data_IF_139676655520
#
_entry.id   IF_139676655520
#
_cell.length_a   1.000
_cell.length_b   1.000
_cell.length_c   1.000
_cell.angle_alpha   90.00
_cell.angle_beta   90.00
_cell.angle_gamma   90.00
#
_symmetry.space_group_name_H-M   'P 1'
#
loop_
_entity.id
_entity.type
_entity.pdbx_description
1 polymer ?
#
# COMPACT_ATOMS: atom_id res chain seq x y z
N UNK A 1 52.26 11.45 0.96
CA UNK A 1 51.12 11.52 1.50
C UNK A 1 50.20 10.98 0.19
N UNK A 2 49.76 9.67 0.38
CA UNK A 2 48.81 8.81 -0.09
C UNK A 2 47.34 9.32 0.26
N UNK A 3 46.54 10.07 -0.68
CA UNK A 3 45.34 10.05 0.04
C UNK A 3 44.61 8.53 -0.27
N UNK A 4 43.80 8.68 1.18
CA UNK A 4 43.05 7.44 1.28
C UNK A 4 42.48 7.01 0.11
N UNK A 5 42.60 6.85 -0.79
CA UNK A 5 41.14 5.72 -2.27
C UNK A 5 39.75 6.26 -1.76
N UNK A 6 38.99 7.20 -1.64
CA UNK A 6 37.09 6.85 -0.99
C UNK A 6 36.72 5.59 -1.77
N UNK A 7 36.12 4.83 -1.20
CA UNK A 7 35.70 3.54 -1.12
C UNK A 7 34.51 3.65 -2.58
N UNK A 8 34.63 2.98 -3.68
CA UNK A 8 33.79 3.35 -4.70
C UNK A 8 32.34 3.26 -3.78
N UNK A 9 31.52 4.12 -4.89
CA UNK A 9 30.39 4.28 -4.41
C UNK A 9 29.43 3.02 -4.41
N UNK A 10 28.50 3.07 -3.37
CA UNK A 10 27.67 1.50 -3.38
C UNK A 10 26.87 1.16 -4.75
N UNK A 11 26.96 -0.52 -5.19
CA UNK A 11 26.03 0.13 -6.55
C UNK A 11 24.43 0.14 -5.83
N UNK A 12 23.71 0.86 -7.08
CA UNK A 12 22.37 1.28 -6.49
C UNK A 12 21.72 0.01 -6.85
N UNK A 13 21.06 -0.91 -5.52
CA UNK A 13 20.42 -2.05 -5.90
C UNK A 13 19.26 -1.56 -6.45
N UNK A 14 18.95 -2.26 -7.24
CA UNK A 14 18.15 -2.52 -8.57
C UNK A 14 16.98 -3.09 -7.22
N UNK A 15 15.31 -2.38 -7.57
CA UNK A 15 14.33 -2.83 -6.82
C UNK A 15 14.46 -4.99 -7.57
N UNK A 16 13.73 -5.64 -6.40
CA UNK A 16 13.55 -7.39 -7.16
C UNK A 16 12.31 -7.02 -8.20
N UNK A 17 12.09 -8.03 -8.86
CA UNK A 17 10.52 -8.13 -9.64
C UNK A 17 9.53 -8.38 -8.99
N UNK A 18 9.97 -9.35 -7.65
CA UNK A 18 8.74 -9.35 -6.45
C UNK A 18 8.77 -7.42 -5.94
N UNK A 19 9.42 -7.00 -5.43
CA UNK A 19 9.23 -5.89 -4.83
C UNK A 19 8.71 -4.73 -5.86
N UNK A 20 8.82 -5.06 -7.63
CA UNK A 20 8.15 -3.95 -8.15
C UNK A 20 6.72 -4.63 -7.94
N UNK A 21 5.87 -5.81 -8.19
CA UNK A 21 4.75 -6.40 -7.95
C UNK A 21 4.06 -5.75 -6.95
N UNK A 22 4.89 -5.66 -5.28
CA UNK A 22 4.39 -5.40 -4.42
C UNK A 22 3.73 -3.78 -4.55
N UNK A 23 4.75 -3.24 -4.74
CA UNK A 23 4.98 -2.17 -4.96
C UNK A 23 3.70 -1.70 -6.01
N UNK A 24 3.35 -2.09 -7.01
CA UNK A 24 2.38 -1.99 -7.94
C UNK A 24 0.96 -2.11 -7.48
N UNK A 25 0.75 -3.15 -6.63
CA UNK A 25 -0.37 -3.74 -5.79
C UNK A 25 -0.20 -2.55 -5.23
N UNK A 26 0.29 -1.90 -4.17
CA UNK A 26 0.45 -0.60 -3.21
C UNK A 26 -0.32 0.21 -3.93
N UNK A 27 0.39 0.76 -5.07
CA UNK A 27 -0.04 1.95 -6.05
C UNK A 27 -1.07 2.12 -6.48
N UNK A 28 -1.96 0.58 -7.12
CA UNK A 28 -3.55 0.59 -7.31
C UNK A 28 -4.15 0.72 -6.25
N UNK A 29 -4.03 0.22 -5.12
CA UNK A 29 -4.57 0.64 -3.98
C UNK A 29 -4.77 1.51 -3.34
N UNK A 30 -3.55 2.83 -3.30
CA UNK A 30 -3.52 4.44 -3.19
C UNK A 30 -4.30 4.62 -4.04
N UNK A 31 -4.30 4.25 -5.25
CA UNK A 31 -5.37 5.32 -6.43
C UNK A 31 -6.66 4.89 -5.92
N UNK A 32 -7.23 3.82 -5.88
CA UNK A 32 -8.42 3.27 -5.93
C UNK A 32 -8.87 4.18 -4.32
N UNK A 33 -7.84 4.59 -2.69
CA UNK A 33 -8.53 4.88 -2.08
C UNK A 33 -8.38 6.61 -2.29
N UNK A 34 -7.91 7.00 -3.19
CA UNK A 34 -7.86 8.51 -3.48
C UNK A 34 -9.12 8.94 -4.38
N UNK A 35 -9.37 7.84 -5.24
CA UNK A 35 -10.39 7.79 -6.03
C UNK A 35 -12.15 7.80 -5.01
N UNK A 36 -12.03 7.00 -4.07
CA UNK A 36 -13.11 6.89 -3.32
C UNK A 36 -12.72 8.41 -2.17
N UNK A 37 -11.82 9.14 -2.04
CA UNK A 37 -11.42 10.44 -0.74
C UNK A 37 -12.26 11.42 -2.08
N UNK A 38 -11.97 11.50 -3.33
CA UNK A 38 -12.51 12.25 -4.30
C UNK A 38 -14.14 12.00 -4.59
N UNK A 39 -14.39 10.87 -4.34
CA UNK A 39 -15.93 10.42 -4.27
C UNK A 39 -16.45 11.00 -3.16
N UNK A 40 -16.37 11.02 -2.12
CA UNK A 40 -16.46 11.60 -0.87
C UNK A 40 -16.76 13.23 -0.74
N UNK A 41 -15.62 13.52 -1.93
CA UNK A 41 -15.79 14.82 -1.99
C UNK A 41 -16.90 15.52 -2.67
N UNK A 42 -17.35 14.70 -4.09
CA UNK A 42 -18.65 14.76 -4.98
C UNK A 42 -19.50 14.84 -4.11
N UNK A 43 -19.59 13.83 -2.68
CA UNK A 43 -21.32 13.47 -2.08
C UNK A 43 -21.38 14.88 -1.21
N UNK A 44 -20.65 15.51 -0.97
CA UNK A 44 -20.78 16.78 -0.05
C UNK A 44 -21.14 17.50 -1.14
N UNK A 45 -21.09 18.05 -2.05
CA UNK A 45 -20.94 19.05 -3.16
C UNK A 45 -22.56 18.44 -3.87
N UNK A 46 -23.10 17.15 -3.82
CA UNK A 46 -24.61 16.37 -3.91
C UNK A 46 -25.36 16.88 -2.35
N UNK A 47 -25.11 17.35 -1.61
CA UNK A 47 -26.23 17.36 -0.51
C UNK A 47 -26.16 15.75 0.41
N UNK A 48 -25.74 14.66 -0.14
CA UNK A 48 -25.45 13.52 0.22
C UNK A 48 -25.02 13.32 1.61
N UNK A 49 -25.22 14.15 2.65
CA UNK A 49 -24.36 13.91 3.93
C UNK A 49 -25.13 14.52 5.28
N UNK A 50 -25.39 13.97 6.24
CA UNK A 50 -25.90 13.87 7.17
C UNK A 50 -25.31 15.08 8.41
N UNK A 51 -23.83 14.64 7.96
CA UNK A 51 -23.19 15.73 8.83
C UNK A 51 -22.16 16.30 8.29
N UNK A 52 -21.64 16.82 7.99
CA UNK A 52 -20.59 17.71 7.44
C UNK A 52 -19.38 17.14 7.87
N UNK A 53 -19.05 17.82 9.56
CA UNK A 53 -18.20 17.81 10.18
C UNK A 53 -17.47 16.26 9.90
N UNK A 54 -18.58 15.30 10.32
CA UNK A 54 -18.36 13.59 10.15
C UNK A 54 -18.03 13.47 8.44
N UNK A 55 -18.22 14.06 7.37
CA UNK A 55 -18.28 13.90 6.28
C UNK A 55 -16.54 13.70 5.70
N UNK A 56 -16.13 15.52 6.56
CA UNK A 56 -15.15 16.43 6.27
C UNK A 56 -13.69 15.69 6.62
N UNK A 57 -14.21 14.51 8.07
CA UNK A 57 -13.04 13.92 9.35
C UNK A 57 -13.10 12.89 8.27
N UNK A 58 -14.06 12.10 7.58
CA UNK A 58 -14.05 10.84 7.00
C UNK A 58 -12.86 10.82 5.85
N UNK A 59 -13.26 12.03 5.11
CA UNK A 59 -12.51 12.63 3.70
C UNK A 59 -11.11 12.85 4.10
N UNK A 60 -10.77 13.43 4.71
CA UNK A 60 -9.11 13.72 6.16
C UNK A 60 -8.45 12.31 6.08
N UNK A 61 -9.25 11.60 6.70
CA UNK A 61 -8.92 10.29 6.89
C UNK A 61 -8.47 9.29 5.88
N UNK A 62 -9.40 9.51 4.86
CA UNK A 62 -9.25 8.41 3.90
C UNK A 62 -8.38 9.03 2.80
N UNK A 63 -7.66 9.99 2.55
CA UNK A 63 -6.89 11.16 1.90
C UNK A 63 -5.20 10.66 2.95
N UNK A 64 -5.43 11.03 3.73
CA UNK A 64 -4.25 10.25 5.04
C UNK A 64 -3.88 9.05 4.82
N UNK A 65 -4.68 8.20 4.40
CA UNK A 65 -4.69 6.41 4.08
C UNK A 65 -4.04 6.04 3.11
N UNK A 66 -4.47 7.06 1.48
CA UNK A 66 -3.94 7.12 0.61
C UNK A 66 -2.34 7.22 0.63
N UNK A 67 -2.21 8.75 0.77
CA UNK A 67 -1.01 9.04 1.17
C UNK A 67 0.33 8.06 1.94
N UNK A 68 -0.67 7.42 2.56
CA UNK A 68 0.21 6.49 3.81
C UNK A 68 0.80 4.95 2.76
N UNK A 69 -0.29 4.61 2.16
CA UNK A 69 -0.10 3.55 1.28
C UNK A 69 1.03 3.62 -0.14
N UNK A 70 0.55 5.09 -0.73
CA UNK A 70 1.53 5.24 -1.76
C UNK A 70 3.06 5.40 -0.97
N UNK A 71 3.23 5.55 -0.23
CA UNK A 71 4.56 6.28 0.53
C UNK A 71 5.10 4.52 0.66
N UNK A 72 4.17 3.87 1.37
CA UNK A 72 4.71 2.25 1.70
C UNK A 72 5.36 1.87 -0.29
N UNK A 73 4.59 2.00 -0.67
CA UNK A 73 5.16 1.73 -2.29
C UNK A 73 6.30 2.43 -2.76
N UNK A 74 6.34 3.33 -2.66
CA UNK A 74 7.69 4.25 -2.74
C UNK A 74 8.72 3.72 -2.06
N UNK A 75 8.32 3.48 -0.76
CA UNK A 75 9.39 3.16 -0.09
C UNK A 75 10.17 1.58 0.18
N UNK A 76 9.06 0.63 -0.80
CA UNK A 76 9.21 -0.49 -1.40
C UNK A 76 10.06 -1.00 -2.70
N UNK A 77 10.01 0.15 -3.31
CA UNK A 77 10.49 0.18 -4.43
C UNK A 77 12.14 0.73 -4.02
N UNK A 78 12.19 1.90 -3.23
CA UNK A 78 13.07 1.92 -2.83
C UNK A 78 14.49 1.11 -1.87
N UNK A 79 13.74 0.16 -1.49
CA UNK A 79 14.37 -1.05 -1.23
C UNK A 79 14.58 -1.04 0.51
N UNK A 80 13.57 0.12 1.13
CA UNK A 80 13.42 0.14 2.56
C UNK A 80 12.67 -0.52 2.90
N UNK A 81 13.06 -1.44 4.50
CA UNK A 81 12.78 -2.63 5.02
C UNK A 81 11.28 -1.96 6.09
N UNK A 82 11.08 -0.83 6.29
CA UNK A 82 9.84 -0.30 6.45
C UNK A 82 8.41 -0.07 4.97
N UNK A 83 9.09 -0.12 4.19
CA UNK A 83 7.91 0.11 3.12
C UNK A 83 7.09 -1.35 3.00
N UNK A 84 7.78 -2.39 3.39
CA UNK A 84 7.75 -4.04 2.93
C UNK A 84 6.57 -4.27 4.05
N UNK A 85 6.99 -3.90 5.49
CA UNK A 85 6.16 -3.87 6.66
C UNK A 85 4.81 -3.45 6.47
N UNK A 86 4.78 -2.14 6.32
CA UNK A 86 3.82 -1.08 5.74
C UNK A 86 2.92 -1.81 4.85
N UNK A 87 3.64 -2.26 4.04
CA UNK A 87 2.69 -2.93 3.09
C UNK A 87 2.27 -4.13 2.85
N UNK A 88 2.84 -5.06 3.94
CA UNK A 88 2.17 -6.06 4.42
C UNK A 88 1.09 -6.14 5.19
N UNK A 89 0.74 -5.20 6.40
CA UNK A 89 0.10 -4.52 7.32
C UNK A 89 -1.56 -3.92 6.26
N UNK A 90 -0.93 -3.28 5.67
CA UNK A 90 -1.92 -2.23 4.48
C UNK A 90 -2.77 -3.54 4.26
N UNK A 91 -1.77 -4.99 2.98
CA UNK A 91 -3.16 -5.98 2.77
C UNK A 91 -3.56 -6.70 3.94
N UNK A 92 -3.25 -6.98 4.80
CA UNK A 92 -3.81 -7.70 6.11
C UNK A 92 -5.22 -6.85 6.42
N UNK A 93 -5.30 -5.09 6.84
CA UNK A 93 -6.21 -4.54 6.28
C UNK A 93 -6.98 -4.73 5.14
N UNK A 94 -6.55 -5.09 4.12
CA UNK A 94 -7.64 -5.05 3.02
C UNK A 94 -8.09 -6.30 2.86
N UNK A 95 -7.68 -7.68 3.89
CA UNK A 95 -7.86 -8.64 3.88
C UNK A 95 -9.43 -8.80 4.75
N UNK A 96 -8.89 -8.22 5.96
CA UNK A 96 -10.13 -7.90 7.08
C UNK A 96 -11.19 -7.19 6.56
N UNK A 97 -11.11 -6.17 4.98
CA UNK A 97 -12.04 -5.78 4.80
C UNK A 97 -12.98 -6.62 3.60
N UNK A 98 -12.28 -7.24 2.75
CA UNK A 98 -12.46 -8.52 2.28
C UNK A 98 -13.69 -9.31 2.86
N UNK A 99 -12.71 -9.97 4.01
CA UNK A 99 -13.81 -10.85 4.97
C UNK A 99 -14.77 -9.90 5.34
N UNK A 100 -14.78 -8.80 5.72
CA UNK A 100 -16.06 -8.10 6.31
C UNK A 100 -17.46 -7.78 5.07
N UNK A 101 -17.00 -7.65 3.75
CA UNK A 101 -17.49 -7.65 2.64
C UNK A 101 -18.56 -8.78 2.07
N UNK A 102 -18.12 -9.82 2.90
CA UNK A 102 -18.23 -11.43 2.49
C UNK A 102 -19.31 -11.94 3.44
N UNK A 103 -19.11 -11.46 4.82
CA UNK A 103 -19.51 -12.20 5.88
C UNK A 103 -20.87 -10.69 6.62
N UNK A 104 -20.72 -9.35 6.24
CA UNK A 104 -21.60 -8.64 6.53
C UNK A 104 -22.94 -8.39 6.21
N UNK A 105 -24.18 -7.70 6.89
CA UNK A 105 -25.02 -7.38 6.51
C UNK A 105 -25.91 -7.46 4.88
N UNK A 106 -24.66 -6.46 4.56
CA UNK A 106 -24.90 -6.76 3.18
C UNK A 106 -24.37 -7.17 2.39
N UNK A 107 -23.66 -8.78 2.36
CA UNK A 107 -22.93 -9.39 1.72
C UNK A 107 -22.45 -9.15 0.31
N UNK A 108 -21.40 -8.53 -0.34
CA UNK A 108 -21.09 -8.62 -1.29
C UNK A 108 -19.61 -9.42 -2.03
N UNK A 109 -19.90 -10.81 -2.32
CA UNK A 109 -19.47 -11.52 -2.71
C UNK A 109 -17.90 -11.22 -3.90
N UNK A 110 -18.25 -10.54 -4.83
CA UNK A 110 -17.92 -9.53 -5.70
C UNK A 110 -17.06 -8.70 -5.39
N UNK A 111 -17.41 -7.53 -4.24
CA UNK A 111 -16.64 -6.90 -3.60
C UNK A 111 -15.48 -7.73 -2.84
N UNK A 112 -15.29 -8.55 -1.98
CA UNK A 112 -14.75 -9.56 -1.29
C UNK A 112 -13.68 -9.85 -2.31
N UNK A 113 -14.14 -10.89 -3.64
CA UNK A 113 -12.94 -11.11 -4.09
C UNK A 113 -12.14 -9.97 -4.85
N UNK A 114 -12.82 -9.32 -5.62
CA UNK A 114 -11.96 -7.72 -6.16
C UNK A 114 -11.26 -7.71 -4.55
N UNK A 115 -11.52 -7.29 -3.45
CA UNK A 115 -10.05 -6.86 -2.58
C UNK A 115 -9.35 -7.98 -1.89
N UNK A 116 -9.53 -9.74 -1.66
CA UNK A 116 -8.73 -10.45 -1.89
C UNK A 116 -8.08 -10.74 -2.68
N UNK A 117 -8.24 -10.76 -3.92
CA UNK A 117 -7.23 -11.43 -4.89
C UNK A 117 -5.80 -10.26 -4.98
N UNK A 118 -5.91 -9.29 -5.19
CA UNK A 118 -4.66 -8.29 -4.93
C UNK A 118 -4.09 -8.49 -3.90
N UNK A 119 -4.93 -8.10 -2.86
CA UNK A 119 -4.19 -8.07 -1.36
C UNK A 119 -3.16 -9.78 -0.78
N UNK A 120 -4.09 -10.81 -1.58
CA UNK A 120 -3.12 -11.74 -1.29
C UNK A 120 -1.89 -11.69 -2.23
N UNK A 121 -1.84 -11.50 -3.51
CA UNK A 121 -1.18 -11.40 -4.92
C UNK A 121 0.49 -10.00 -3.70
N UNK A 122 -0.34 -9.08 -3.24
CA UNK A 122 0.53 -8.52 -2.95
C UNK A 122 1.18 -8.89 -1.62
N UNK A 123 0.17 -9.87 -0.66
CA UNK A 123 1.79 -10.10 0.76
C UNK A 123 2.43 -11.25 -0.10
N UNK A 124 2.22 -11.72 -0.38
CA UNK A 124 2.99 -13.04 -1.25
C UNK A 124 4.14 -12.40 -2.12
N UNK A 125 4.00 -11.42 -2.94
CA UNK A 125 5.09 -10.62 -3.38
C UNK A 125 6.47 -9.63 -2.54
N UNK A 126 5.27 -8.88 -1.39
CA UNK A 126 6.15 -8.29 -0.31
C UNK A 126 7.04 -9.30 0.50
N UNK A 127 6.66 -10.42 0.71
CA UNK A 127 7.58 -11.66 1.30
C UNK A 127 8.42 -12.24 0.60
N UNK A 128 7.96 -12.79 -0.23
CA UNK A 128 9.26 -12.90 -1.87
C UNK A 128 10.32 -11.74 -1.42
N UNK A 129 9.85 -10.35 -1.83
CA UNK A 129 10.87 -9.17 -1.85
C UNK A 129 11.94 -9.19 -0.17
N UNK A 130 11.19 -9.31 0.61
CA UNK A 130 11.26 -9.34 2.15
C UNK A 130 12.80 -10.51 2.21
N UNK A 131 12.22 -12.00 1.73
CA UNK A 131 13.04 -12.82 1.71
C UNK A 131 14.54 -12.36 0.78
N UNK A 132 13.90 -12.05 -0.55
CA UNK A 132 15.57 -11.52 -1.65
C UNK A 132 16.03 -11.04 -0.73
N UNK A 133 15.63 -9.64 -0.17
CA UNK A 133 16.60 -8.97 0.73
C UNK A 133 17.36 -9.06 1.53
N UNK A 134 17.19 -10.44 2.41
CA UNK A 134 17.53 -11.25 3.72
C UNK A 134 18.80 -11.82 3.32
N UNK A 135 18.67 -12.46 2.03
CA UNK A 135 19.92 -13.64 1.20
C UNK A 135 20.98 -12.87 0.56
N UNK A 136 20.87 -11.24 0.60
CA UNK A 136 21.42 -10.51 -0.10
C UNK A 136 22.48 -9.41 1.26
N UNK A 137 22.12 -9.82 2.43
CA UNK A 137 22.83 -8.94 3.48
C UNK A 137 24.22 -9.73 4.12
N UNK A 138 25.39 -8.59 4.03
CA UNK A 138 26.61 -9.02 4.00
C UNK A 138 26.43 -9.54 5.57
N UNK A 139 27.45 -10.94 5.71
CA UNK A 139 27.35 -11.44 6.92
C UNK A 139 28.24 -10.99 7.69
#
# INVERSE_FOLDING_TARGET
MTDPESPPPAPVQRPSRAASIGALVLIVEALGIAVLALWQVLAIFRGDTVSLASALALIVLTFLFAVAVASFAVATMRSRSWGRSGGVVTQVLVLAIALGALTGQYAHPFLALVLAVPAVIGIWALWAAARAAGRNAPR
#
